data_IF_448783592238
#
_entry.id   IF_448783592238
#
_cell.length_a   1.000
_cell.length_b   1.000
_cell.length_c   1.000
_cell.angle_alpha   90.00
_cell.angle_beta   90.00
_cell.angle_gamma   90.00
#
_symmetry.space_group_name_H-M   'P 1'
#
loop_
_entity.id
_entity.type
_entity.pdbx_description
1 polymer ?
#
# COMPACT_ATOMS: atom_id res chain seq x y z
N UNK A 1 -2.10 -10.04 -16.50
CA UNK A 1 -0.67 -11.00 -17.61
C UNK A 1 -1.36 -11.65 -18.58
N UNK A 2 -1.74 -12.47 -18.25
CA UNK A 2 -2.26 -13.46 -19.76
C UNK A 2 -3.15 -12.89 -20.89
N UNK A 3 -3.98 -12.04 -19.96
CA UNK A 3 -5.14 -11.21 -20.69
C UNK A 3 -4.58 -10.02 -21.28
N UNK A 4 -3.57 -9.46 -20.85
CA UNK A 4 -2.75 -7.87 -21.03
C UNK A 4 -2.38 -7.90 -22.67
N UNK A 5 -3.10 -7.04 -23.20
CA UNK A 5 -2.29 -6.67 -24.94
C UNK A 5 -1.70 -5.36 -24.51
N UNK A 6 -0.19 -6.30 -24.50
CA UNK A 6 0.81 -5.68 -24.58
C UNK A 6 1.78 -4.65 -26.06
N UNK A 7 1.99 -3.82 -25.64
CA UNK A 7 2.17 -3.07 -27.17
C UNK A 7 3.42 -3.30 -27.80
N UNK A 8 4.64 -4.09 -27.08
CA UNK A 8 5.65 -4.67 -27.38
C UNK A 8 5.81 -6.15 -27.44
N UNK A 9 6.47 -6.90 -28.12
CA UNK A 9 6.66 -8.40 -27.91
C UNK A 9 7.82 -8.58 -26.58
N UNK A 10 9.18 -8.12 -26.54
CA UNK A 10 9.71 -7.54 -25.71
C UNK A 10 8.91 -7.41 -24.18
N UNK A 11 7.94 -6.85 -24.11
CA UNK A 11 6.94 -6.32 -22.85
C UNK A 11 6.35 -7.88 -22.49
N UNK A 12 5.65 -8.58 -23.65
CA UNK A 12 5.01 -9.51 -22.97
C UNK A 12 6.21 -10.47 -23.34
N UNK A 13 7.11 -10.81 -23.69
CA UNK A 13 7.67 -12.36 -23.41
C UNK A 13 8.66 -12.12 -21.98
N UNK A 14 8.69 -10.80 -21.65
CA UNK A 14 9.56 -10.16 -19.80
C UNK A 14 7.87 -10.51 -19.06
N UNK A 15 7.03 -10.34 -19.21
CA UNK A 15 5.81 -10.25 -18.30
C UNK A 15 5.47 -11.77 -18.29
N UNK A 16 5.43 -12.29 -18.91
CA UNK A 16 5.31 -14.30 -19.12
C UNK A 16 6.06 -14.85 -18.13
N UNK A 17 7.59 -14.40 -18.87
CA UNK A 17 9.14 -14.95 -17.94
C UNK A 17 9.03 -14.74 -16.66
N UNK A 18 8.58 -13.50 -16.24
CA UNK A 18 8.66 -13.41 -14.39
C UNK A 18 7.40 -12.89 -14.02
N UNK A 19 6.41 -13.11 -14.57
CA UNK A 19 4.72 -12.91 -13.83
C UNK A 19 4.35 -11.76 -13.03
N UNK A 20 5.52 -10.61 -13.31
CA UNK A 20 5.39 -9.13 -12.04
C UNK A 20 4.08 -9.17 -11.69
N UNK A 21 3.78 -8.97 -10.20
CA UNK A 21 2.66 -8.59 -10.06
C UNK A 21 2.74 -7.29 -8.52
N UNK A 22 1.86 -6.60 -8.25
CA UNK A 22 2.20 -5.03 -7.72
C UNK A 22 0.70 -5.38 -6.33
N UNK A 23 0.70 -6.24 -5.54
CA UNK A 23 -0.18 -5.66 -4.45
C UNK A 23 0.11 -4.55 -3.66
N UNK A 24 -0.82 -4.31 -2.96
CA UNK A 24 -1.03 -2.88 -1.99
C UNK A 24 -2.40 -2.63 -1.35
N UNK A 25 -2.24 -2.21 -0.59
CA UNK A 25 -3.28 -1.04 -0.16
C UNK A 25 -3.07 0.53 -0.03
N UNK A 26 -4.52 0.64 0.69
CA UNK A 26 -4.70 2.16 0.60
C UNK A 26 -5.44 2.15 1.89
N UNK A 27 -5.82 3.76 2.28
CA UNK A 27 -6.57 3.70 3.42
C UNK A 27 -5.75 3.83 4.73
N UNK A 28 -4.83 3.52 4.80
CA UNK A 28 -4.01 2.96 6.32
C UNK A 28 -4.14 3.94 7.43
N UNK A 29 -4.10 5.45 7.14
CA UNK A 29 -4.26 6.83 7.33
C UNK A 29 -5.67 6.83 8.30
N UNK A 30 -6.43 6.56 7.28
CA UNK A 30 -7.98 6.50 7.72
C UNK A 30 -8.44 5.39 8.62
N UNK A 31 -7.68 4.53 8.05
CA UNK A 31 -8.67 3.42 9.19
C UNK A 31 -7.83 3.52 10.81
N UNK A 32 -6.49 4.37 10.65
CA UNK A 32 -5.95 3.98 12.26
C UNK A 32 -6.47 5.20 12.62
N UNK A 33 -6.90 5.97 12.43
CA UNK A 33 -7.81 7.37 12.47
C UNK A 33 -9.11 6.59 13.36
N UNK A 34 -9.91 6.17 12.58
CA UNK A 34 -11.37 5.77 12.43
C UNK A 34 -11.06 3.90 13.64
N UNK A 35 -9.83 3.48 13.92
CA UNK A 35 -9.67 3.13 15.49
C UNK A 35 -9.05 3.65 16.29
N UNK A 36 -8.98 5.00 16.35
CA UNK A 36 -8.69 5.62 17.41
C UNK A 36 -7.17 5.51 17.69
N UNK A 37 -6.27 5.24 16.66
CA UNK A 37 -4.88 4.87 16.74
C UNK A 37 -4.35 6.01 15.97
N UNK A 38 -2.99 6.66 16.81
CA UNK A 38 -2.37 8.02 16.28
C UNK A 38 -1.72 7.17 15.55
N UNK A 39 -1.45 7.96 14.26
CA UNK A 39 -0.34 7.25 13.34
C UNK A 39 0.75 7.48 13.58
N UNK A 40 1.33 8.26 14.13
CA UNK A 40 2.94 8.93 13.99
C UNK A 40 3.12 7.63 15.50
N UNK A 41 2.79 6.89 16.34
CA UNK A 41 3.07 6.39 17.43
C UNK A 41 3.29 4.65 16.91
N UNK A 42 3.96 4.18 18.30
CA UNK A 42 4.45 2.51 18.38
C UNK A 42 3.13 1.99 17.82
N UNK A 43 1.72 2.13 18.43
CA UNK A 43 0.69 1.19 18.26
C UNK A 43 0.40 1.52 16.87
N UNK A 44 -0.31 2.39 15.80
CA UNK A 44 0.22 3.15 14.99
C UNK A 44 1.09 2.19 14.19
N UNK A 45 2.10 2.25 14.04
CA UNK A 45 3.42 1.10 13.28
C UNK A 45 3.26 -0.07 13.73
N UNK A 46 3.23 -0.77 14.53
CA UNK A 46 2.99 -2.41 14.99
C UNK A 46 1.82 -2.57 14.11
N UNK A 47 0.37 -1.55 14.46
CA UNK A 47 -0.64 -1.95 13.08
C UNK A 47 -0.90 -2.26 11.89
N UNK A 48 0.13 -1.28 11.14
CA UNK A 48 0.99 -0.91 10.00
C UNK A 48 1.65 -2.47 9.69
N UNK A 49 2.44 -2.71 10.36
CA UNK A 49 3.16 -3.64 10.45
C UNK A 49 2.23 -5.30 10.15
N UNK A 50 1.81 -5.41 11.26
CA UNK A 50 0.29 -6.23 10.83
C UNK A 50 -0.57 -6.57 9.80
N UNK A 51 -0.52 -5.30 9.26
CA UNK A 51 -1.39 -5.75 8.07
C UNK A 51 -0.88 -5.99 6.98
N UNK A 52 0.37 -5.19 6.76
CA UNK A 52 1.58 -5.56 5.73
C UNK A 52 1.83 -7.17 5.66
N UNK A 53 1.99 -7.77 6.77
CA UNK A 53 2.27 -8.89 7.32
C UNK A 53 1.48 -10.12 6.61
N UNK A 54 0.05 -9.95 7.43
CA UNK A 54 -0.80 -10.76 6.83
C UNK A 54 -1.04 -10.47 5.29
N UNK A 55 -1.17 -9.19 4.80
CA UNK A 55 -1.30 -9.50 3.05
C UNK A 55 0.12 -10.30 2.53
N UNK A 56 1.55 -10.09 3.21
CA UNK A 56 2.21 -10.56 2.59
C UNK A 56 2.21 -12.17 2.83
N UNK A 57 2.18 -12.84 3.74
CA UNK A 57 1.53 -14.15 4.11
C UNK A 57 0.54 -14.63 2.94
N UNK A 58 -0.55 -13.64 2.95
CA UNK A 58 -1.64 -14.12 2.31
C UNK A 58 -1.50 -14.04 0.90
N UNK A 59 -0.41 -13.14 0.23
CA UNK A 59 -0.11 -13.36 -1.14
C UNK A 59 0.99 -14.22 -1.91
N UNK A 60 2.07 -14.25 -1.08
CA UNK A 60 3.06 -15.47 -1.03
C UNK A 60 2.01 -16.88 -1.20
N UNK A 61 0.99 -16.90 0.23
CA UNK A 61 0.62 -18.43 0.19
C UNK A 61 -0.12 -18.37 -1.82
N UNK A 62 -1.14 -17.67 -1.81
CA UNK A 62 -1.50 -17.42 -3.33
C UNK A 62 -0.59 -17.60 -4.27
N UNK A 63 0.15 -17.33 -4.54
CA UNK A 63 1.45 -17.59 -5.24
C UNK A 63 1.85 -19.00 -5.33
N UNK A 64 1.74 -19.69 -4.45
CA UNK A 64 2.17 -21.17 -4.10
C UNK A 64 0.90 -21.59 -4.70
N UNK A 65 0.05 -21.62 -4.32
CA UNK A 65 -1.01 -22.34 -4.40
C UNK A 65 -1.08 -22.21 -6.66
N UNK A 66 -1.28 -21.20 -7.02
CA UNK A 66 -1.19 -21.10 -8.48
C UNK A 66 0.18 -21.52 -8.62
N UNK A 67 1.35 -21.52 -8.10
CA UNK A 67 2.34 -22.47 -8.81
C UNK A 67 1.75 -24.08 -8.82
N UNK A 68 1.03 -24.32 -7.80
CA UNK A 68 0.70 -26.03 -7.89
C UNK A 68 -0.02 -26.46 -8.84
N UNK A 69 -0.92 -25.59 -9.14
CA UNK A 69 -2.14 -25.62 -10.02
C UNK A 69 -1.60 -25.14 -11.85
N UNK A 70 -0.73 -24.27 -11.78
CA UNK A 70 -0.11 -23.97 -13.39
C UNK A 70 1.28 -23.92 -13.43
N UNK A 71 2.14 -24.33 -12.36
CA UNK A 71 3.47 -24.50 -12.48
C UNK A 71 4.12 -23.18 -11.95
N UNK A 72 5.48 -22.89 -11.50
CA UNK A 72 6.41 -21.56 -11.22
C UNK A 72 6.71 -20.55 -12.43
N UNK A 73 6.89 -19.76 -12.40
CA UNK A 73 7.14 -18.92 -13.18
C UNK A 73 8.25 -19.49 -13.75
N UNK A 74 8.75 -19.13 -15.42
CA UNK A 74 9.25 -19.72 -15.87
C UNK A 74 11.03 -19.41 -15.58
N UNK A 75 11.41 -17.87 -15.06
CA UNK A 75 12.64 -17.62 -14.80
C UNK A 75 12.95 -18.05 -13.23
N UNK A 76 12.31 -18.82 -12.86
CA UNK A 76 12.35 -19.22 -11.11
C UNK A 76 13.45 -20.26 -10.68
N UNK A 77 14.89 -19.56 -10.22
CA UNK A 77 15.54 -20.17 -9.40
C UNK A 77 15.09 -20.69 -7.52
N UNK A 78 14.93 -21.25 -7.50
CA UNK A 78 14.21 -21.45 -6.24
C UNK A 78 15.17 -21.48 -5.11
N UNK A 79 16.23 -21.96 -5.66
CA UNK A 79 17.36 -22.23 -4.39
C UNK A 79 18.16 -20.38 -4.21
N UNK A 80 18.35 -19.84 -5.69
CA UNK A 80 19.05 -18.00 -5.17
C UNK A 80 17.71 -17.49 -5.02
N UNK A 81 16.37 -17.66 -4.89
CA UNK A 81 15.54 -17.07 -4.23
C UNK A 81 14.83 -17.06 -2.98
N UNK A 82 15.17 -18.68 -2.62
CA UNK A 82 15.15 -18.76 -0.86
C UNK A 82 16.66 -17.99 -0.32
N UNK A 83 17.60 -18.39 -1.19
CA UNK A 83 18.62 -17.25 -0.31
C UNK A 83 18.73 -15.53 -0.40
N UNK A 84 17.72 -15.06 -0.78
CA UNK A 84 17.33 -13.69 -0.76
C UNK A 84 17.14 -13.22 0.48
N UNK A 85 17.68 -12.00 0.63
CA UNK A 85 17.45 -11.36 2.09
C UNK A 85 15.82 -11.02 2.27
N UNK A 86 15.21 -10.98 1.48
CA UNK A 86 13.28 -10.69 1.72
C UNK A 86 12.85 -12.20 1.85
N UNK A 87 13.39 -13.38 1.02
CA UNK A 87 12.98 -14.67 1.67
C UNK A 87 13.24 -14.95 2.57
N UNK A 88 14.45 -14.65 3.31
CA UNK A 88 14.64 -15.48 4.62
C UNK A 88 13.92 -14.73 5.94
N UNK A 89 13.07 -13.76 5.58
CA UNK A 89 12.18 -13.26 6.64
C UNK A 89 10.62 -14.02 6.62
N UNK A 90 10.17 -14.82 5.29
CA UNK A 90 9.11 -15.94 5.15
C UNK A 90 8.78 -16.77 6.35
N UNK A 91 7.83 -16.77 6.54
CA UNK A 91 7.54 -17.60 7.92
C UNK A 91 8.05 -19.54 7.17
N UNK A 92 8.64 -20.33 8.06
CA UNK A 92 9.25 -21.01 7.76
C UNK A 92 8.56 -22.14 6.81
N UNK A 93 6.71 -22.04 7.51
CA UNK A 93 6.39 -23.11 6.56
C UNK A 93 6.19 -22.49 4.91
N UNK A 94 5.68 -21.19 4.72
CA UNK A 94 5.78 -20.26 3.20
C UNK A 94 7.16 -21.04 2.71
N UNK A 95 7.90 -21.00 3.48
CA UNK A 95 9.58 -21.05 2.57
C UNK A 95 9.78 -22.60 2.36
N UNK A 96 8.90 -23.69 3.03
CA UNK A 96 8.99 -25.15 2.67
C UNK A 96 8.18 -25.06 1.36
N UNK A 97 6.78 -24.45 1.79
CA UNK A 97 5.80 -24.72 0.52
C UNK A 97 6.72 -23.93 -1.19
N UNK A 98 7.26 -22.60 -0.85
CA UNK A 98 8.21 -22.43 -2.31
C UNK A 98 9.14 -23.70 -2.72
N UNK A 99 9.81 -23.88 -1.80
CA UNK A 99 11.00 -25.25 -1.74
C UNK A 99 10.91 -26.35 -2.62
N UNK A 100 9.29 -26.62 -2.22
CA UNK A 100 8.46 -27.97 -2.89
C UNK A 100 7.54 -27.53 -3.95
N UNK A 101 7.08 -26.24 -4.71
CA UNK A 101 6.39 -25.68 -5.31
C UNK A 101 6.35 -24.87 -6.44
N UNK A 102 7.32 -23.84 -6.01
CA UNK A 102 8.13 -23.06 -6.43
C UNK A 102 6.67 -21.46 -6.23
N UNK A 103 7.15 -20.38 -7.04
CA UNK A 103 5.64 -19.23 -7.06
C UNK A 103 5.53 -18.92 -8.14
N UNK A 104 4.35 -18.62 -8.50
CA UNK A 104 3.59 -17.89 -9.51
C UNK A 104 4.19 -16.55 -10.22
N UNK A 105 4.36 -16.24 -9.18
CA UNK A 105 4.77 -14.72 -9.70
C UNK A 105 6.13 -14.17 -8.63
N UNK A 106 7.54 -14.18 -9.95
CA UNK A 106 8.22 -13.54 -9.31
C UNK A 106 8.35 -12.00 -8.40
N UNK A 107 7.44 -11.07 -8.14
CA UNK A 107 7.19 -9.99 -7.22
C UNK A 107 5.54 -9.96 -7.00
N UNK A 108 5.21 -9.97 -6.10
CA UNK A 108 4.04 -9.61 -5.50
C UNK A 108 3.90 -8.15 -4.78
N UNK A 109 4.15 -7.80 -4.26
CA UNK A 109 4.76 -6.71 -2.66
C UNK A 109 4.72 -5.40 -3.48
N UNK A 110 3.55 -4.30 -3.97
CA UNK A 110 4.21 -2.84 -3.80
C UNK A 110 2.85 -2.00 -3.47
N UNK A 111 3.37 -1.05 -3.17
CA UNK A 111 2.86 -0.07 -2.30
C UNK A 111 2.92 1.27 -3.18
N UNK A 112 1.87 1.67 -4.24
CA UNK A 112 2.12 2.73 -5.11
C UNK A 112 1.17 3.89 -4.82
N UNK A 113 1.37 4.67 -5.23
CA UNK A 113 0.60 6.34 -5.13
C UNK A 113 -0.98 5.64 -5.49
N UNK A 114 -1.97 5.75 -4.83
CA UNK A 114 -3.08 5.20 -4.72
C UNK A 114 -4.32 6.74 -4.78
N UNK A 115 -3.72 7.79 -5.31
CA UNK A 115 -4.65 9.50 -5.14
C UNK A 115 -5.62 9.16 -6.02
N UNK A 116 -5.88 9.30 -7.27
CA UNK A 116 -7.11 8.33 -7.86
C UNK A 116 -7.76 7.98 -7.88
N UNK A 117 -7.46 6.31 -7.45
CA UNK A 117 -8.40 5.47 -7.28
C UNK A 117 -8.95 5.61 -5.44
N UNK A 118 -8.40 5.78 -4.84
CA UNK A 118 -8.64 6.40 -3.04
C UNK A 118 -9.88 6.95 -3.73
N UNK A 119 -9.64 8.27 -4.21
CA UNK A 119 -10.69 9.36 -4.17
C UNK A 119 -11.92 8.44 -5.40
N UNK A 120 -11.59 8.06 -6.29
CA UNK A 120 -12.85 7.70 -6.85
C UNK A 120 -13.51 6.07 -6.37
N UNK A 121 -13.17 5.53 -5.86
CA UNK A 121 -13.35 3.84 -5.67
C UNK A 121 -13.17 3.57 -3.80
N UNK A 122 -12.53 4.77 -3.23
CA UNK A 122 -11.81 4.25 -1.70
C UNK A 122 -12.78 5.16 -0.85
N UNK A 123 -13.41 6.11 -1.37
CA UNK A 123 -14.21 7.00 -1.04
C UNK A 123 -13.14 8.32 -0.16
N UNK A 124 -12.39 8.79 -0.76
CA UNK A 124 -11.35 9.55 -0.84
C UNK A 124 -10.50 8.92 0.51
N UNK A 125 -10.30 7.98 1.25
CA UNK A 125 -10.15 7.32 2.08
C UNK A 125 -8.23 7.96 1.92
N UNK A 126 -7.21 7.84 2.86
CA UNK A 126 -5.77 8.11 2.68
C UNK A 126 -5.20 7.45 2.11
N UNK A 127 -3.90 7.84 1.11
CA UNK A 127 -3.71 7.15 0.46
C UNK A 127 -2.35 6.18 0.38
N UNK A 128 -2.47 4.76 0.24
CA UNK A 128 -1.18 4.10 0.61
C UNK A 128 -1.20 3.61 1.85
N UNK A 129 0.02 4.12 2.42
CA UNK A 129 0.27 4.12 3.61
C UNK A 129 0.41 5.21 4.25
N UNK A 130 0.11 5.82 3.56
CA UNK A 130 0.31 8.15 4.08
C UNK A 130 -1.01 8.01 5.19
N UNK A 131 -0.44 9.06 5.90
CA UNK A 131 -1.17 9.68 6.57
C UNK A 131 -2.37 10.76 5.56
N UNK A 132 -3.36 11.19 6.54
CA UNK A 132 -4.39 11.62 5.57
C UNK A 132 -3.40 13.38 5.36
N UNK A 133 -3.46 13.71 4.23
CA UNK A 133 -2.44 15.19 3.73
C UNK A 133 -3.49 16.33 4.46
N UNK A 134 -4.62 16.35 4.42
CA UNK A 134 -5.64 17.64 5.00
C UNK A 134 -7.27 16.61 4.92
N UNK A 135 -7.71 17.04 5.82
CA UNK A 135 -9.28 16.28 5.98
C UNK A 135 -9.84 16.88 5.41
N UNK A 136 -10.08 18.27 5.12
CA UNK A 136 -10.78 18.73 4.22
C UNK A 136 -9.95 19.60 3.00
N UNK A 137 -10.12 19.46 1.93
CA UNK A 137 -9.56 20.17 0.69
C UNK A 137 -9.96 20.42 -0.50
N UNK A 138 -9.69 21.62 -1.32
CA UNK A 138 -10.38 22.22 -3.11
C UNK A 138 -9.34 21.45 -3.69
N UNK A 139 -10.45 20.34 -4.36
CA UNK A 139 -10.23 19.80 -5.65
C UNK A 139 -10.23 20.95 -6.93
N UNK A 140 -9.64 21.04 -7.55
CA UNK A 140 -9.88 21.66 -9.02
C UNK A 140 -9.95 20.94 -10.07
N UNK A 141 -11.44 20.34 -10.84
CA UNK A 141 -11.70 19.75 -12.16
C UNK A 141 -11.82 20.49 -13.16
N UNK A 142 -11.25 19.80 -14.00
CA UNK A 142 -11.03 20.62 -16.03
C UNK A 142 -12.60 19.71 -15.98
N UNK A 143 -13.75 21.22 -16.63
CA UNK A 143 -14.42 20.38 -17.03
C UNK A 143 -14.48 20.11 -18.89
N UNK A 144 -15.58 19.27 -19.38
CA UNK A 144 -15.33 19.27 -20.78
C UNK A 144 -15.10 20.56 -21.87
N UNK A 145 -15.70 21.86 -21.37
CA UNK A 145 -16.23 22.99 -21.93
C UNK A 145 -14.69 23.92 -21.48
N UNK A 146 -13.65 22.99 -20.76
CA UNK A 146 -12.19 24.04 -20.48
C UNK A 146 -12.14 24.91 -19.34
N UNK A 147 -13.73 24.87 -18.89
CA UNK A 147 -13.34 25.26 -17.54
C UNK A 147 -13.13 24.55 -16.56
N UNK A 148 -13.24 25.39 -15.48
CA UNK A 148 -12.67 24.35 -13.81
C UNK A 148 -14.02 24.87 -12.83
N UNK A 149 -13.96 23.68 -11.95
CA UNK A 149 -15.03 23.69 -11.15
C UNK A 149 -14.11 23.32 -9.94
N UNK A 150 -14.53 23.98 -8.68
CA UNK A 150 -13.75 23.36 -7.17
C UNK A 150 -14.96 22.98 -6.54
N UNK A 151 -14.18 21.49 -5.87
CA UNK A 151 -15.50 21.00 -5.09
C UNK A 151 -14.54 20.43 -3.70
N UNK A 152 -15.42 20.38 -2.70
CA UNK A 152 -14.88 20.04 -1.26
C UNK A 152 -14.58 18.75 -1.22
N UNK A 153 -13.47 17.80 -0.74
CA UNK A 153 -13.56 16.99 -0.87
C UNK A 153 -12.83 16.92 0.69
N UNK A 154 -13.74 15.26 1.29
CA UNK A 154 -13.25 15.31 2.83
C UNK A 154 -12.18 14.24 2.82
N UNK A 155 -11.64 13.89 3.58
CA UNK A 155 -11.27 12.35 4.13
C UNK A 155 -12.32 11.56 4.59
N UNK A 156 -12.35 10.49 4.45
CA UNK A 156 -13.48 9.71 4.67
C UNK A 156 -13.37 9.43 6.35
N UNK A 157 -11.73 8.87 7.14
CA UNK A 157 -12.63 8.90 8.58
C UNK A 157 -13.30 10.00 9.13
N UNK A 158 -12.72 11.39 8.69
CA UNK A 158 -13.16 12.88 9.10
C UNK A 158 -14.81 12.86 8.90
N UNK A 159 -15.03 12.29 7.59
CA UNK A 159 -16.77 12.15 7.02
C UNK A 159 -17.33 11.43 7.80
N UNK A 160 -16.85 10.14 8.18
CA UNK A 160 -17.79 9.41 9.25
C UNK A 160 -17.37 9.46 10.39
N UNK A 161 -16.64 10.59 11.20
CA UNK A 161 -16.61 10.78 12.55
C UNK A 161 -17.83 12.15 12.51
N UNK A 162 -18.02 13.38 11.51
CA UNK A 162 -18.71 14.06 11.47
C UNK A 162 -20.07 13.42 11.34
N UNK A 163 -20.22 12.74 10.79
CA UNK A 163 -21.69 11.62 10.45
C UNK A 163 -22.40 11.22 11.79
N UNK A 164 -21.25 10.63 12.58
CA UNK A 164 -21.35 10.08 13.59
C UNK A 164 -21.83 11.10 14.71
N UNK A 165 -22.39 12.14 14.33
CA UNK A 165 -22.58 13.48 15.42
C UNK A 165 -21.68 14.10 16.34
N UNK A 166 -20.20 13.84 16.11
CA UNK A 166 -19.06 14.41 16.78
C UNK A 166 -18.31 15.80 16.24
N UNK A 167 -17.57 16.25 17.10
CA UNK A 167 -17.15 17.85 16.93
C UNK A 167 -16.10 17.98 16.23
N UNK A 168 -16.59 18.03 14.97
CA UNK A 168 -14.85 18.63 14.18
C UNK A 168 -14.07 19.79 14.38
N UNK A 169 -14.98 20.58 15.62
CA UNK A 169 -13.74 22.04 15.33
C UNK A 169 -12.95 21.45 16.83
N UNK A 170 -12.96 20.47 17.25
CA UNK A 170 -11.68 20.10 18.36
C UNK A 170 -11.59 18.03 18.00
N UNK A 171 -10.63 18.18 17.45
CA UNK A 171 -10.45 16.85 16.50
C UNK A 171 -9.65 16.36 17.92
N UNK A 172 -9.57 14.37 18.19
CA UNK A 172 -8.70 13.54 18.90
C UNK A 172 -7.37 13.66 18.60
N UNK A 173 -6.64 13.22 19.32
CA UNK A 173 -5.37 13.12 18.61
C UNK A 173 -5.01 12.62 17.89
N UNK A 174 -6.03 10.87 17.31
CA UNK A 174 -5.42 10.14 16.19
C UNK A 174 -5.53 11.09 14.96
N UNK A 175 -6.33 11.83 14.60
CA UNK A 175 -6.84 12.72 13.57
C UNK A 175 -5.21 13.89 13.37
N UNK A 176 -4.18 13.06 13.24
CA UNK A 176 -2.48 13.76 12.60
C UNK A 176 -2.64 13.57 11.23
N UNK A 177 -2.76 15.12 10.42
CA UNK A 177 -2.36 15.08 9.49
C UNK A 177 -0.64 14.59 9.18
N UNK A 178 -0.43 14.68 7.52
CA UNK A 178 1.06 14.70 7.11
C UNK A 178 1.74 15.77 7.29
N UNK A 179 1.76 16.69 7.89
CA UNK A 179 1.98 18.35 7.87
C UNK A 179 2.34 18.22 9.55
N UNK A 180 1.62 17.92 10.03
CA UNK A 180 1.28 18.37 11.35
C UNK A 180 3.06 17.10 12.14
N UNK A 181 3.28 16.23 11.37
CA UNK A 181 4.18 15.23 11.88
C UNK A 181 5.61 15.49 11.50
N UNK A 182 6.51 15.38 12.46
CA UNK A 182 8.07 15.48 12.01
C UNK A 182 8.45 14.03 11.11
N UNK A 183 9.76 14.78 10.33
CA UNK A 183 10.39 13.42 9.12
C UNK A 183 10.50 11.98 9.82
N UNK A 184 11.11 12.15 11.66
CA UNK A 184 11.37 11.00 11.89
C UNK A 184 9.95 9.99 11.84
N UNK A 185 8.84 10.18 12.20
CA UNK A 185 7.76 9.33 12.09
C UNK A 185 7.40 8.94 10.75
N UNK A 186 7.68 9.29 9.67
CA UNK A 186 7.41 9.04 8.21
C UNK A 186 8.36 8.19 7.90
N UNK A 187 9.67 7.70 8.52
CA UNK A 187 10.93 7.20 8.30
C UNK A 187 10.18 5.87 8.71
N UNK A 188 9.97 6.16 10.24
CA UNK A 188 9.87 4.97 11.17
C UNK A 188 8.74 4.38 10.45
N UNK A 189 7.39 4.82 9.67
CA UNK A 189 6.28 4.03 9.75
C UNK A 189 7.09 3.30 8.48
N UNK A 190 7.68 3.85 7.20
CA UNK A 190 8.17 2.96 6.23
C UNK A 190 9.07 1.88 6.52
N UNK A 191 9.82 2.26 7.80
CA UNK A 191 10.67 1.26 8.38
C UNK A 191 10.10 0.25 8.56
N UNK A 192 8.29 0.24 9.19
CA UNK A 192 8.04 -0.80 9.76
C UNK A 192 7.21 -1.63 8.56
N UNK A 193 7.03 -0.93 7.79
CA UNK A 193 6.28 -1.41 6.37
C UNK A 193 6.96 -2.47 5.59
N UNK A 194 7.81 -1.96 5.27
CA UNK A 194 9.47 -1.91 4.32
C UNK A 194 9.60 -3.41 4.73
N UNK A 195 9.98 -4.31 5.99
CA UNK A 195 10.21 -5.82 5.39
C UNK A 195 9.24 -6.70 5.08
N UNK A 196 8.03 -6.59 4.95
CA UNK A 196 6.55 -7.16 4.17
C UNK A 196 7.22 -6.99 2.71
N UNK A 197 7.50 -5.98 2.38
CA UNK A 197 7.04 -5.51 0.83
C UNK A 197 8.67 -6.10 -0.03
N UNK A 198 8.12 -6.30 -1.09
CA UNK A 198 9.36 -7.29 -1.74
C UNK A 198 9.88 -6.71 -3.00
N UNK A 199 8.97 -5.42 -3.08
CA UNK A 199 9.78 -4.45 -4.64
C UNK A 199 10.02 -2.93 -3.13
N UNK A 200 9.05 -1.75 -3.84
CA UNK A 200 9.07 -0.52 -3.25
C UNK A 200 7.59 -0.16 -2.67
N UNK A 201 8.25 1.20 -1.72
CA UNK A 201 6.75 1.78 -1.03
C UNK A 201 6.97 3.20 -1.64
N UNK A 202 5.99 3.83 -2.06
CA UNK A 202 6.15 5.04 -2.72
C UNK A 202 5.35 5.82 -0.73
N UNK A 203 6.48 6.35 -0.27
CA UNK A 203 5.97 7.33 0.61
C UNK A 203 6.64 8.82 0.13
N UNK A 204 5.48 9.77 0.50
CA UNK A 204 6.52 10.81 0.65
C UNK A 204 6.78 11.63 2.22
N UNK A 205 8.03 12.09 2.06
CA UNK A 205 7.71 12.51 3.40
C UNK A 205 7.60 14.20 3.77
N UNK A 206 6.92 14.67 4.03
CA UNK A 206 7.03 16.20 4.57
C UNK A 206 8.13 16.28 5.12
N UNK A 207 8.50 17.58 4.85
CA UNK A 207 9.55 18.66 5.51
C UNK A 207 8.97 20.42 5.63
N UNK A 208 8.73 20.60 7.41
CA UNK A 208 8.58 21.70 7.24
C UNK A 208 9.59 22.87 6.87
N UNK A 209 9.06 23.89 6.46
CA UNK A 209 10.17 25.10 5.60
C UNK A 209 10.76 25.57 7.36
N UNK A 210 11.51 25.24 8.54
CA UNK A 210 11.85 25.81 8.93
C UNK A 210 12.63 24.00 9.93
N UNK A 211 12.61 23.44 8.97
CA UNK A 211 13.80 21.81 9.78
C UNK A 211 14.73 21.87 9.92
#
# INVERSE_FOLDING_TARGET
LDVTPWPLEQQRKEAQNKRRVGLGFTGLGSMLVMLGIRYDTQQGRLMAAKISEAMRDEAYSASVELAKERGAFPAMDVKGYLDGPFAKRLPAALRRQIKAHGLRNSHLLSIAPTGTISLAFADNASNGIEPAFSWTYLRRKRMPDGTHKVYEVEDHAYRVYRALGHDTKELPEQFVTALEMSVDPHFKMLESVQPFIDSSISKTVNIPEDY
#
